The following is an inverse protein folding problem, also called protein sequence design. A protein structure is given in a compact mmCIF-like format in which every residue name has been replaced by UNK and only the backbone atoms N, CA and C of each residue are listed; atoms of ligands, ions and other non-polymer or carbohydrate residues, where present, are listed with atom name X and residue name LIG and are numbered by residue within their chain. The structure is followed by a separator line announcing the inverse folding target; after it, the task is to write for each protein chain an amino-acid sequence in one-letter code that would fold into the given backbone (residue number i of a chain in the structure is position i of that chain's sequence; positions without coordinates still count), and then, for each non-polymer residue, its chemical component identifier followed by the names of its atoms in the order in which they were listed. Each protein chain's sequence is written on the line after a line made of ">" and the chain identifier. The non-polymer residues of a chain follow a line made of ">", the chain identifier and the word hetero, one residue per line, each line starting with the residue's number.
data_IF_485912054060
#
_entry.id   IF_485912054060
#
_cell.length_a   1.000
_cell.length_b   1.000
_cell.length_c   1.000
_cell.angle_alpha   90.00
_cell.angle_beta   90.00
_cell.angle_gamma   90.00
#
_symmetry.space_group_name_H-M   'P 1'
#
loop_
_entity.id
_entity.type
_entity.pdbx_description
1 polymer ?
#
# COMPACT_ATOMS: atom_id res chain seq x y z
N UNK A 1 14.33 -11.71 -24.09
CA UNK A 1 14.99 -12.37 -22.99
C UNK A 1 13.89 -12.14 -21.81
N UNK A 2 13.45 -13.45 -20.96
CA UNK A 2 12.83 -12.80 -19.79
C UNK A 2 13.43 -12.50 -18.22
N UNK A 3 12.72 -11.44 -17.35
CA UNK A 3 13.07 -11.56 -16.24
C UNK A 3 12.18 -12.07 -15.14
N UNK A 4 12.65 -12.44 -14.05
CA UNK A 4 12.10 -13.68 -13.41
C UNK A 4 11.89 -12.29 -12.29
N UNK A 5 10.72 -12.76 -11.86
CA UNK A 5 9.80 -11.31 -11.26
C UNK A 5 9.25 -12.57 -10.17
N UNK A 6 8.91 -12.26 -8.89
CA UNK A 6 8.93 -13.01 -7.65
C UNK A 6 8.11 -12.18 -6.46
N UNK A 7 7.08 -12.67 -6.09
CA UNK A 7 6.57 -12.57 -4.36
C UNK A 7 7.53 -13.02 -3.50
N UNK A 8 7.60 -11.87 -2.51
CA UNK A 8 8.50 -12.36 -1.71
C UNK A 8 7.69 -11.67 -0.12
N UNK A 9 6.51 -10.74 -0.38
CA UNK A 9 5.95 -11.02 1.23
C UNK A 9 4.28 -11.00 1.00
N UNK A 10 3.79 -11.20 1.73
CA UNK A 10 2.41 -10.45 1.66
C UNK A 10 1.46 -10.75 3.04
N UNK A 11 0.71 -9.60 3.18
CA UNK A 11 0.42 -9.20 4.47
C UNK A 11 -1.42 -7.89 3.98
N UNK A 12 -2.37 -8.40 4.89
CA UNK A 12 -3.58 -7.99 4.87
C UNK A 12 -3.74 -6.93 6.80
N UNK A 13 -4.50 -6.35 6.88
CA UNK A 13 -5.46 -6.25 7.96
C UNK A 13 -5.97 -7.20 8.47
N UNK A 14 -7.19 -6.96 9.23
CA UNK A 14 -8.33 -7.55 9.63
C UNK A 14 -9.09 -7.13 8.78
N UNK A 15 -10.20 -7.84 8.38
CA UNK A 15 -11.24 -7.64 7.59
C UNK A 15 -12.56 -7.13 8.64
N UNK A 16 -13.03 -6.08 8.34
CA UNK A 16 -14.11 -5.36 9.68
C UNK A 16 -15.58 -5.76 9.10
N UNK A 17 -16.67 -5.22 9.67
CA UNK A 17 -17.83 -5.04 9.48
C UNK A 17 -17.81 -3.53 9.10
N UNK A 18 -19.01 -3.19 8.52
CA UNK A 18 -19.60 -2.23 7.95
C UNK A 18 -19.88 -1.42 9.73
N UNK A 19 -19.13 -0.13 10.30
CA UNK A 19 -19.50 0.45 10.80
C UNK A 19 -18.55 -0.06 12.04
N UNK A 20 -17.89 -1.15 11.74
CA UNK A 20 -17.30 -1.84 12.58
C UNK A 20 -16.16 -1.43 13.45
N UNK A 21 -14.90 -2.57 13.68
CA UNK A 21 -13.64 -2.42 14.59
C UNK A 21 -12.41 -1.22 13.74
N UNK A 22 -12.72 -1.44 12.47
CA UNK A 22 -11.77 -0.48 11.90
C UNK A 22 -12.46 0.85 11.58
N UNK A 23 -13.47 1.41 11.54
CA UNK A 23 -14.27 2.45 11.38
C UNK A 23 -13.86 3.88 11.68
N UNK A 24 -12.76 3.62 12.77
CA UNK A 24 -12.45 5.09 13.00
C UNK A 24 -11.06 5.55 12.84
N UNK A 25 -10.55 3.98 11.76
CA UNK A 25 -8.57 3.84 11.27
C UNK A 25 -8.90 4.38 10.17
N UNK A 26 -8.22 5.25 9.93
CA UNK A 26 -8.09 6.23 8.45
C UNK A 26 -7.36 5.09 7.49
N UNK A 27 -7.56 5.18 6.34
CA UNK A 27 -7.27 4.09 5.31
C UNK A 27 -5.64 4.20 5.36
N UNK A 28 -4.94 5.78 5.32
CA UNK A 28 -3.63 5.67 4.97
C UNK A 28 -3.44 5.48 5.93
N UNK A 29 -3.39 4.87 7.45
CA UNK A 29 -2.89 4.33 8.82
C UNK A 29 -3.05 3.04 8.68
N UNK A 30 -3.94 2.81 8.06
CA UNK A 30 -4.04 0.89 7.38
C UNK A 30 -2.69 0.94 6.79
N UNK A 31 -3.07 1.70 4.86
CA UNK A 31 -1.84 1.51 4.23
C UNK A 31 -0.32 1.15 4.98
N UNK A 32 -0.44 2.62 5.86
CA UNK A 32 0.85 2.37 6.21
C UNK A 32 1.63 1.62 7.17
N UNK A 33 0.58 0.85 7.89
CA UNK A 33 0.37 -0.54 8.85
C UNK A 33 1.13 -1.35 7.98
N UNK A 34 0.54 -1.74 6.40
CA UNK A 34 0.82 -3.23 5.56
C UNK A 34 2.06 -2.87 5.01
N UNK A 35 2.68 -1.61 5.10
CA UNK A 35 3.96 -1.46 4.06
C UNK A 35 5.09 -1.43 4.91
N UNK A 36 4.78 -1.25 6.51
CA UNK A 36 6.18 -2.05 7.26
C UNK A 36 5.60 -3.11 7.82
N UNK A 37 4.73 -3.79 8.08
CA UNK A 37 4.80 -5.44 8.10
C UNK A 37 5.03 -5.87 6.54
N UNK A 38 4.70 -5.47 5.27
CA UNK A 38 5.09 -6.55 3.96
C UNK A 38 6.76 -6.33 4.09
N UNK A 39 7.37 -5.01 4.20
CA UNK A 39 9.07 -4.67 4.57
C UNK A 39 9.64 -5.56 5.49
N UNK A 40 9.72 -5.78 6.82
CA UNK A 40 9.57 -6.53 7.91
C UNK A 40 9.45 -8.04 7.35
N UNK A 41 8.16 -8.46 7.13
CA UNK A 41 8.23 -9.85 6.60
C UNK A 41 9.24 -10.62 5.53
N UNK A 42 9.45 -9.01 4.41
CA UNK A 42 10.17 -9.73 3.42
C UNK A 42 11.83 -9.24 3.82
N UNK A 43 12.54 -8.96 4.98
CA UNK A 43 13.63 -8.71 5.68
C UNK A 43 14.47 -7.72 4.19
N UNK A 44 13.25 -6.55 3.98
CA UNK A 44 13.95 -5.20 2.95
C UNK A 44 13.36 -4.06 3.96
N UNK A 45 14.79 -3.27 4.01
CA UNK A 45 14.20 -2.22 4.22
C UNK A 45 13.98 -0.89 3.18
N UNK A 46 13.16 -0.25 3.43
CA UNK A 46 12.50 1.18 3.09
C UNK A 46 13.71 1.67 1.72
N UNK A 47 14.63 1.98 2.33
CA UNK A 47 15.58 2.59 1.04
C UNK A 47 15.79 1.56 -0.21
N UNK A 48 15.28 0.37 0.25
CA UNK A 48 15.16 -0.55 -0.98
C UNK A 48 13.99 -0.68 -1.76
N UNK A 49 13.15 0.28 -1.57
CA UNK A 49 11.90 -0.23 -2.39
C UNK A 49 12.07 1.13 -3.34
N UNK A 50 11.86 0.38 -4.48
CA UNK A 50 11.91 1.24 -5.79
C UNK A 50 10.75 1.97 -6.45
N UNK A 51 9.45 1.74 -5.92
CA UNK A 51 8.17 1.79 -6.59
C UNK A 51 7.17 1.44 -5.37
N UNK A 52 6.47 2.68 -5.14
CA UNK A 52 4.69 2.24 -4.23
C UNK A 52 3.81 2.24 -5.19
N UNK A 53 3.10 1.26 -4.78
CA UNK A 53 1.13 1.44 -5.59
C UNK A 53 0.59 0.63 -4.47
N UNK A 54 -0.82 1.75 -4.57
CA UNK A 54 -1.65 1.02 -4.12
C UNK A 54 -2.88 1.01 -5.29
N UNK A 55 -4.02 0.24 -4.72
CA UNK A 55 -5.42 0.12 -5.42
C UNK A 55 -5.94 1.16 -4.42
N UNK A 56 -6.69 1.95 -5.07
CA UNK A 56 -7.46 2.95 -4.53
C UNK A 56 -8.72 3.75 -4.96
N UNK A 57 -10.03 3.56 -4.75
CA UNK A 57 -11.21 3.95 -5.75
C UNK A 57 -11.83 5.10 -4.95
N UNK A 58 -12.19 5.08 -3.64
CA UNK A 58 -12.85 6.45 -2.94
C UNK A 58 -12.07 6.83 -1.96
N UNK A 59 -11.64 8.40 -2.03
CA UNK A 59 -11.62 8.84 -0.78
C UNK A 59 -12.06 9.22 0.16
N UNK A 60 -11.98 9.05 1.52
CA UNK A 60 -12.38 8.78 2.48
C UNK A 60 -12.28 10.27 3.40
N UNK A 61 -11.31 11.21 3.16
CA UNK A 61 -10.87 12.46 3.44
C UNK A 61 -9.64 12.60 2.50
N UNK A 62 -9.15 14.16 2.43
CA UNK A 62 -8.42 14.72 1.72
C UNK A 62 -6.87 14.13 1.65
N UNK A 63 -6.34 13.57 2.39
CA UNK A 63 -5.16 12.99 1.93
C UNK A 63 -5.09 11.84 1.70
N UNK A 64 -6.08 10.63 1.40
CA UNK A 64 -6.42 9.21 0.55
C UNK A 64 -6.01 9.88 -0.90
N UNK A 65 -5.84 11.15 -1.57
CA UNK A 65 -5.51 11.57 -2.96
C UNK A 65 -4.21 11.21 -2.92
N UNK A 66 -3.88 11.08 -1.94
CA UNK A 66 -2.51 10.87 -1.92
C UNK A 66 -2.07 9.21 -1.00
N UNK A 67 -2.82 8.69 -0.92
CA UNK A 67 -2.53 7.19 -0.07
C UNK A 67 -0.91 6.64 -0.29
N UNK A 68 -0.78 6.65 -1.48
CA UNK A 68 0.24 5.75 -1.68
C UNK A 68 1.79 6.40 -1.42
N UNK A 69 1.55 7.63 -1.36
CA UNK A 69 2.86 8.41 -0.62
C UNK A 69 3.05 8.38 1.03
N UNK A 70 1.49 8.62 1.33
CA UNK A 70 1.80 8.73 2.59
C UNK A 70 1.83 7.24 3.16
N UNK A 71 1.44 6.33 2.40
CA UNK A 71 1.93 4.67 3.20
C UNK A 71 3.18 4.27 3.02
N UNK A 72 3.76 5.24 1.99
CA UNK A 72 5.18 5.04 1.39
C UNK A 72 6.24 5.84 2.56
N UNK A 73 6.00 7.09 2.98
CA UNK A 73 6.32 7.68 4.07
C UNK A 73 6.37 7.37 5.31
N UNK A 74 4.91 6.76 5.52
CA UNK A 74 4.63 6.63 7.20
C UNK A 74 5.06 5.35 7.36
N UNK A 75 5.46 4.17 5.82
CA UNK A 75 5.47 2.60 6.42
C UNK A 75 6.68 2.83 6.01
N UNK A 76 7.66 3.58 6.19
CA UNK A 76 9.27 3.84 6.39
C UNK A 76 10.32 4.07 5.03
N UNK A 77 9.01 4.08 3.98
CA UNK A 77 10.23 4.34 2.80
C UNK A 77 11.32 5.43 2.46
N UNK A 78 12.03 5.39 1.98
CA UNK A 78 12.86 6.80 1.29
C UNK A 78 11.82 7.99 0.92
N UNK A 79 12.39 8.98 1.21
CA UNK A 79 11.53 10.09 0.90
C UNK A 79 11.74 10.16 -1.11
N UNK A 80 12.59 9.75 -0.91
CA UNK A 80 12.62 9.45 -3.09
C UNK A 80 12.21 8.43 -3.37
N UNK A 81 11.87 7.63 -2.74
CA UNK A 81 10.76 6.20 -3.46
C UNK A 81 9.32 7.23 -4.04
N UNK A 82 9.15 6.89 -5.16
CA UNK A 82 7.96 7.24 -6.23
C UNK A 82 6.45 6.74 -5.55
N UNK A 83 5.74 7.17 -5.59
CA UNK A 83 4.06 5.97 -5.47
C UNK A 83 3.31 6.97 -6.35
N UNK A 84 2.13 6.01 -5.94
CA UNK A 84 0.86 6.38 -7.01
C UNK A 84 -0.02 5.39 -6.60
N UNK A 85 -1.20 6.08 -6.91
CA UNK A 85 -2.68 5.20 -6.69
C UNK A 85 -3.02 4.75 -7.90
N UNK A 86 -3.75 3.89 -8.29
CA UNK A 86 -4.65 3.24 -9.84
C UNK A 86 -5.82 3.13 -9.20
N UNK A 87 -6.89 3.22 -9.84
CA UNK A 87 -7.96 3.24 -9.93
C UNK A 87 -8.29 2.42 -11.29
N UNK A 88 -8.85 1.34 -10.80
CA UNK A 88 -9.58 0.60 -11.77
C UNK A 88 -10.47 -0.54 -11.07
N UNK A 89 -11.37 0.48 -10.23
CA UNK A 89 -12.85 0.18 -9.47
C UNK A 89 -12.26 -1.43 -8.82
N UNK A 90 -12.97 -2.61 -8.87
CA UNK A 90 -12.60 -3.24 -8.26
C UNK A 90 -11.59 -4.44 -8.60
N UNK A 91 -11.21 -4.35 -9.67
CA UNK A 91 -9.52 -4.67 -10.35
C UNK A 91 -8.96 -3.94 -9.62
N UNK A 92 -8.59 -2.69 -8.97
CA UNK A 92 -7.80 -1.80 -8.60
C UNK A 92 -6.53 -2.79 -8.09
N UNK A 93 -6.49 -3.79 -6.68
CA UNK A 93 -5.70 -3.80 -6.33
C UNK A 93 -5.07 -4.95 -6.91
N UNK A 94 -5.00 -5.99 -8.10
CA UNK A 94 -4.60 -6.50 -9.20
C UNK A 94 -3.94 -5.84 -10.03
N UNK A 95 -4.53 -4.92 -10.17
CA UNK A 95 -3.43 -3.79 -10.75
C UNK A 95 -2.68 -2.70 -10.42
N UNK A 96 -2.83 -2.98 -9.47
CA UNK A 96 -1.38 -2.38 -7.76
C UNK A 96 0.20 -3.31 -8.74
N UNK A 97 -0.30 -4.86 -8.67
CA UNK A 97 0.52 -5.35 -8.28
C UNK A 97 1.29 -6.00 -9.47
N UNK A 98 0.41 -5.75 -11.01
CA UNK A 98 0.71 -5.47 -12.13
C UNK A 98 1.72 -4.35 -12.72
N UNK A 99 0.95 -3.40 -12.21
CA UNK A 99 1.87 -2.20 -12.56
C UNK A 99 3.17 -2.05 -11.50
#
# INVERSE_FOLDING_TARGET
>A
MSREVVVVSGVRTAIGTYGGSLKDTPPTELAALVVREALARAHTEGKDVGHVVFGHVVNTEPKDMYLSRVAAINGGCAETTPAFNVNRLCGSGLQAIVS
#
